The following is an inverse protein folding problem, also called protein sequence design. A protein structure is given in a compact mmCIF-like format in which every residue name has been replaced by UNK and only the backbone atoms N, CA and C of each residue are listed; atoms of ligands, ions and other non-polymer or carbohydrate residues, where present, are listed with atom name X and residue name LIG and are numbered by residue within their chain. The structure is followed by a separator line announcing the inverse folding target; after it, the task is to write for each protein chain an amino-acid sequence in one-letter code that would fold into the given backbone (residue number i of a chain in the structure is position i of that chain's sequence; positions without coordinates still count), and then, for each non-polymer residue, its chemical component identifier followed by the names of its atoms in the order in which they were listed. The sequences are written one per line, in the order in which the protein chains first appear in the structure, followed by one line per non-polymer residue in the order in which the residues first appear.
data_IF_372032810146
#
_entry.id   IF_372032810146
#
_cell.length_a   1.000
_cell.length_b   1.000
_cell.length_c   1.000
_cell.angle_alpha   90.00
_cell.angle_beta   90.00
_cell.angle_gamma   90.00
#
_symmetry.space_group_name_H-M   'P 1'
#
loop_
_entity.id
_entity.type
_entity.pdbx_description
1 polymer ?
#
# COMPACT_ATOMS: atom_id res chain seq x y z
N UNK A 1 15.96 -14.24 -14.53
CA UNK A 1 15.19 -14.62 -16.04
C UNK A 1 15.04 -13.29 -16.42
N UNK A 2 15.58 -12.58 -17.37
CA UNK A 2 15.31 -11.00 -18.00
C UNK A 2 13.81 -11.70 -18.61
N UNK A 3 13.23 -11.25 -18.78
CA UNK A 3 11.64 -11.27 -19.52
C UNK A 3 12.06 -10.31 -20.80
N UNK A 4 12.48 -10.72 -21.81
CA UNK A 4 12.14 -10.21 -23.11
C UNK A 4 10.35 -9.75 -23.24
N UNK A 5 10.35 -8.20 -23.28
CA UNK A 5 9.10 -7.23 -23.63
C UNK A 5 8.93 -7.56 -24.89
N UNK A 6 7.71 -8.05 -25.15
CA UNK A 6 7.64 -8.40 -27.26
C UNK A 6 7.61 -6.58 -27.41
N UNK A 7 8.62 -6.32 -28.60
CA UNK A 7 8.35 -5.71 -29.52
C UNK A 7 7.11 -4.61 -29.48
N UNK A 8 5.78 -5.76 -29.98
CA UNK A 8 4.63 -5.23 -30.17
C UNK A 8 4.08 -4.29 -29.31
N UNK A 9 4.24 -4.76 -27.28
CA UNK A 9 3.83 -3.98 -26.67
C UNK A 9 4.07 -2.85 -26.95
N UNK A 10 5.74 -2.39 -26.73
CA UNK A 10 6.60 -1.26 -27.18
C UNK A 10 5.68 -0.40 -28.37
N UNK A 11 5.08 -0.89 -29.00
CA UNK A 11 4.61 0.09 -30.15
C UNK A 11 3.03 0.69 -30.01
N UNK A 12 2.35 -0.29 -29.02
CA UNK A 12 1.12 0.01 -28.76
C UNK A 12 1.15 1.06 -27.07
N UNK A 13 2.21 0.94 -26.54
CA UNK A 13 2.13 2.00 -25.42
C UNK A 13 2.88 3.16 -25.67
N UNK A 14 3.58 3.51 -26.73
CA UNK A 14 3.99 4.62 -27.53
C UNK A 14 2.74 5.47 -28.20
N UNK A 15 1.99 4.63 -28.80
CA UNK A 15 0.70 5.43 -29.64
C UNK A 15 -0.35 5.32 -28.56
N UNK A 16 -0.41 4.65 -27.30
CA UNK A 16 -1.49 5.49 -26.55
C UNK A 16 -0.67 6.44 -25.30
N UNK A 17 0.77 6.37 -25.64
CA UNK A 17 1.29 7.58 -25.24
C UNK A 17 1.34 9.18 -25.87
N UNK A 18 1.26 8.64 -27.05
CA UNK A 18 1.41 10.27 -28.30
C UNK A 18 -0.70 10.12 -28.14
N UNK A 19 -1.22 9.54 -28.23
CA UNK A 19 -2.76 10.01 -27.81
C UNK A 19 -3.16 10.29 -26.29
N UNK A 20 -2.49 10.10 -25.87
CA UNK A 20 -2.47 10.82 -24.28
C UNK A 20 -2.00 12.34 -24.25
N UNK A 21 -0.62 12.42 -24.77
CA UNK A 21 0.01 13.72 -24.42
C UNK A 21 -0.37 14.54 -25.57
N UNK A 22 -0.41 14.13 -26.68
CA UNK A 22 -0.78 15.34 -27.79
C UNK A 22 -1.85 15.67 -27.66
N UNK A 23 -2.81 15.51 -27.66
CA UNK A 23 -4.31 16.37 -26.72
C UNK A 23 -4.05 17.23 -25.73
N UNK A 24 -3.42 16.84 -24.85
CA UNK A 24 -2.96 17.23 -22.99
C UNK A 24 -2.17 18.49 -23.64
N UNK A 25 -1.39 19.08 -24.46
CA UNK A 25 -0.10 19.55 -25.17
C UNK A 25 -1.32 20.59 -25.39
N UNK A 26 -1.42 20.31 -26.43
CA UNK A 26 -2.25 21.34 -27.37
C UNK A 26 -3.60 21.78 -26.47
N UNK A 27 -4.08 21.51 -25.26
CA UNK A 27 -4.65 21.93 -24.33
C UNK A 27 -3.58 22.67 -23.63
N UNK A 28 -3.13 22.70 -23.23
CA UNK A 28 -1.75 23.67 -22.08
C UNK A 28 -1.74 25.12 -22.89
N UNK A 29 -1.31 24.20 -24.46
CA UNK A 29 -0.59 25.21 -25.56
C UNK A 29 -1.53 26.40 -25.34
N UNK A 30 -3.03 25.96 -25.66
CA UNK A 30 -4.17 26.64 -26.04
C UNK A 30 -4.62 28.01 -24.79
N UNK A 31 -4.40 27.12 -23.82
CA UNK A 31 -4.84 28.05 -22.95
C UNK A 31 -4.28 28.98 -22.07
N UNK A 32 -2.46 28.36 -21.93
CA UNK A 32 -1.52 29.12 -21.95
C UNK A 32 -1.30 30.39 -22.95
N UNK A 33 -1.65 30.05 -24.43
CA UNK A 33 -1.93 31.28 -25.05
C UNK A 33 -2.74 32.58 -25.45
N UNK A 34 -4.21 31.74 -24.56
CA UNK A 34 -5.40 32.75 -24.44
C UNK A 34 -5.25 33.15 -23.30
N UNK A 35 -4.41 32.71 -21.68
CA UNK A 35 -3.95 33.32 -21.05
C UNK A 35 -3.30 34.76 -21.16
N UNK A 36 -2.20 34.33 -21.87
CA UNK A 36 -0.72 35.37 -22.35
C UNK A 36 -1.92 36.28 -23.05
N UNK A 37 -2.18 36.13 -23.90
CA UNK A 37 -3.42 37.20 -24.16
C UNK A 37 -4.31 38.28 -23.78
N UNK A 38 -4.74 37.70 -22.71
CA UNK A 38 -5.88 38.47 -21.61
C UNK A 38 -4.90 39.13 -20.64
N UNK A 39 -3.88 39.03 -20.32
CA UNK A 39 -3.01 39.80 -19.13
C UNK A 39 -1.79 39.03 -18.55
N UNK A 40 -1.08 38.78 -19.97
CA UNK A 40 0.34 38.74 -20.57
C UNK A 40 0.82 37.43 -19.60
N UNK A 41 1.88 37.96 -18.93
CA UNK A 41 2.61 36.90 -17.60
C UNK A 41 1.93 36.71 -16.51
N UNK A 42 1.14 37.38 -15.85
CA UNK A 42 -0.08 37.03 -14.79
C UNK A 42 -1.57 35.95 -15.43
N UNK A 43 -1.76 36.04 -16.55
CA UNK A 43 -2.52 35.16 -17.18
C UNK A 43 -2.48 34.21 -17.80
N UNK A 44 -0.57 34.04 -17.92
CA UNK A 44 0.07 32.83 -18.56
C UNK A 44 0.41 32.05 -17.22
N UNK A 45 0.61 32.64 -16.17
CA UNK A 45 0.60 32.04 -15.27
C UNK A 45 -0.63 31.09 -14.38
N UNK A 46 -1.70 32.08 -14.59
CA UNK A 46 -3.26 31.27 -14.48
C UNK A 46 -3.38 30.30 -15.04
N UNK A 47 -2.98 30.40 -16.40
CA UNK A 47 -3.31 29.53 -17.17
C UNK A 47 -2.43 28.16 -17.11
N UNK A 48 -1.01 28.33 -16.73
CA UNK A 48 -0.16 26.40 -16.45
C UNK A 48 -1.22 26.30 -15.24
N UNK A 49 -1.60 27.26 -13.80
CA UNK A 49 -2.55 26.54 -12.55
C UNK A 49 -3.73 26.00 -13.07
N UNK A 50 -4.20 26.66 -14.02
CA UNK A 50 -5.65 25.48 -14.44
C UNK A 50 -4.92 24.36 -15.65
N UNK A 51 -4.45 24.24 -16.14
CA UNK A 51 -3.41 23.31 -16.71
C UNK A 51 -3.31 22.17 -15.73
N UNK A 52 -2.47 22.24 -14.47
CA UNK A 52 -1.75 21.78 -13.78
C UNK A 52 -3.03 21.35 -12.70
N UNK A 53 -4.38 21.64 -12.56
CA UNK A 53 -5.35 21.43 -12.41
C UNK A 53 -6.17 20.29 -12.92
N UNK A 54 -6.45 20.41 -14.68
CA UNK A 54 -6.82 19.39 -15.33
C UNK A 54 -6.07 18.50 -15.35
N UNK A 55 -5.14 18.20 -15.27
CA UNK A 55 -4.12 17.02 -15.70
C UNK A 55 -4.75 15.86 -14.72
N UNK A 56 -5.49 16.32 -13.25
CA UNK A 56 -6.31 14.57 -12.98
C UNK A 56 -6.70 13.78 -13.45
N UNK A 57 -8.01 15.02 -13.95
CA UNK A 57 -9.21 14.99 -14.75
C UNK A 57 -8.65 14.16 -15.96
N UNK A 58 -7.57 14.70 -16.67
CA UNK A 58 -7.05 14.34 -17.78
C UNK A 58 -6.75 12.56 -17.67
N UNK A 59 -6.19 12.31 -16.90
CA UNK A 59 -5.42 11.11 -16.47
C UNK A 59 -6.67 10.33 -16.17
N UNK A 60 -7.61 10.73 -15.57
CA UNK A 60 -8.66 9.74 -15.44
C UNK A 60 -9.33 9.62 -16.15
N UNK A 61 -9.79 10.49 -17.10
CA UNK A 61 -10.56 10.18 -18.48
C UNK A 61 -9.80 9.33 -19.27
N UNK A 62 -8.22 9.23 -19.91
CA UNK A 62 -8.02 8.24 -20.17
C UNK A 62 -7.12 7.04 -19.21
N UNK A 63 -7.55 6.69 -17.83
CA UNK A 63 -7.56 5.46 -17.49
C UNK A 63 -5.94 5.21 -17.10
N UNK A 64 -5.52 6.10 -16.31
CA UNK A 64 -4.36 6.31 -16.25
C UNK A 64 -4.58 6.61 -14.48
N UNK A 65 -3.64 5.66 -13.96
CA UNK A 65 -3.56 6.00 -11.98
C UNK A 65 -3.26 7.29 -12.04
N UNK A 66 -3.98 7.93 -10.93
CA UNK A 66 -3.58 9.47 -10.53
C UNK A 66 -3.07 9.42 -9.19
N UNK A 67 -2.28 9.85 -9.15
CA UNK A 67 -1.10 9.87 -7.78
C UNK A 67 -1.45 10.76 -6.87
N UNK A 68 -1.71 11.13 -5.49
CA UNK A 68 -1.93 11.45 -4.25
C UNK A 68 -1.71 12.81 -4.50
N UNK A 69 -2.03 14.17 -3.68
CA UNK A 69 -2.46 15.24 -3.68
C UNK A 69 -3.63 15.55 -4.85
N UNK A 70 -3.12 14.96 -6.02
CA UNK A 70 -4.43 15.39 -7.16
C UNK A 70 -5.77 14.06 -6.68
N UNK A 71 -5.72 13.44 -6.11
CA UNK A 71 -6.82 12.19 -6.23
C UNK A 71 -7.84 13.13 -4.75
N UNK A 72 -7.15 14.08 -4.11
CA UNK A 72 -7.70 14.84 -3.44
C UNK A 72 -9.32 15.83 -4.11
N UNK A 73 -9.03 16.45 -5.11
CA UNK A 73 -9.49 16.85 -6.25
C UNK A 73 -10.51 16.08 -6.76
N UNK A 74 -9.63 14.52 -7.37
CA UNK A 74 -10.77 13.49 -7.50
C UNK A 74 -12.10 13.03 -6.73
N UNK A 75 -11.69 13.52 -5.12
CA UNK A 75 -12.85 12.54 -4.03
C UNK A 75 -13.94 12.63 -4.96
N UNK A 76 -14.50 13.81 -5.07
CA UNK A 76 -16.23 14.26 -5.44
C UNK A 76 -16.30 13.30 -6.68
N UNK A 77 -15.47 13.50 -8.28
CA UNK A 77 -15.43 12.32 -9.18
C UNK A 77 -15.24 10.95 -8.40
N UNK A 78 -14.71 10.42 -7.85
CA UNK A 78 -14.58 9.16 -7.28
C UNK A 78 -16.12 8.87 -6.77
N UNK A 79 -16.55 9.49 -5.87
CA UNK A 79 -17.92 8.94 -5.13
C UNK A 79 -18.96 9.21 -5.79
N UNK A 80 -18.90 9.75 -6.69
CA UNK A 80 -20.19 9.94 -8.08
C UNK A 80 -19.79 8.22 -8.90
N UNK A 81 -18.75 8.23 -9.10
CA UNK A 81 -18.66 6.98 -9.54
C UNK A 81 -18.74 5.98 -9.18
N UNK A 82 -18.83 5.78 -7.56
CA UNK A 82 -19.29 4.61 -6.80
C UNK A 82 -18.51 3.74 -6.53
N UNK A 83 -16.74 4.02 -6.64
CA UNK A 83 -15.84 3.53 -5.72
C UNK A 83 -15.81 3.03 -4.22
N UNK A 84 -16.27 1.53 -4.31
CA UNK A 84 -16.21 1.04 -2.23
C UNK A 84 -15.09 0.97 -2.35
N UNK A 85 -14.80 1.73 -0.32
CA UNK A 85 -13.44 1.54 0.15
C UNK A 85 -12.83 -0.13 0.09
N UNK A 86 -14.03 -1.35 -0.04
CA UNK A 86 -13.30 -2.08 -0.30
C UNK A 86 -14.12 -2.94 -1.28
N UNK A 87 -12.75 -3.97 -2.32
CA UNK A 87 -13.35 -4.71 -3.51
C UNK A 87 -14.73 -5.77 -2.69
N UNK A 88 -15.52 -6.56 -3.42
CA UNK A 88 -16.24 -6.99 -2.96
C UNK A 88 -15.46 -8.63 -3.49
N UNK A 89 -15.77 -9.17 -2.87
CA UNK A 89 -14.86 -10.79 -3.04
C UNK A 89 -16.36 -11.78 -3.38
N UNK A 90 -17.27 -11.27 -4.18
CA UNK A 90 -18.21 -12.56 -4.13
C UNK A 90 -18.89 -12.54 -5.68
N UNK A 91 -18.28 -11.16 -6.56
CA UNK A 91 -19.00 -10.96 -7.61
C UNK A 91 -17.99 -11.13 -8.79
N UNK A 92 -17.53 -12.28 -9.00
CA UNK A 92 -16.36 -13.02 -10.05
C UNK A 92 -15.48 -12.05 -10.16
N UNK A 93 -15.26 -10.93 -9.89
CA UNK A 93 -14.21 -9.75 -10.68
C UNK A 93 -12.81 -10.24 -10.20
N UNK A 94 -11.78 -9.36 -10.64
CA UNK A 94 -10.61 -9.82 -10.61
C UNK A 94 -10.29 -9.70 -9.27
N UNK A 95 -10.75 -8.58 -8.54
CA UNK A 95 -9.90 -8.87 -6.71
C UNK A 95 -11.24 -9.77 -5.98
N UNK A 96 -12.06 -10.42 -6.20
CA UNK A 96 -12.68 -11.91 -5.78
C UNK A 96 -11.44 -13.04 -5.72
N UNK A 97 -11.26 -13.21 -7.34
CA UNK A 97 -10.01 -14.13 -7.59
C UNK A 97 -8.88 -13.61 -7.21
N UNK A 98 -8.25 -12.82 -7.23
CA UNK A 98 -6.92 -12.54 -5.99
C UNK A 98 -7.45 -12.83 -4.67
N UNK A 99 -8.74 -12.49 -3.93
CA UNK A 99 -8.89 -13.20 -2.74
C UNK A 99 -8.98 -14.34 -2.22
N UNK A 100 -10.28 -15.28 -3.32
CA UNK A 100 -10.11 -16.79 -3.24
C UNK A 100 -8.65 -17.00 -2.93
N UNK A 101 -7.46 -16.79 -3.86
CA UNK A 101 -6.05 -17.88 -4.32
C UNK A 101 -5.50 -17.19 -3.01
N UNK A 102 -5.85 -16.18 -2.22
CA UNK A 102 -5.05 -15.83 -0.79
C UNK A 102 -5.35 -16.45 0.21
N UNK A 103 -6.88 -16.58 -0.09
CA UNK A 103 -7.44 -17.46 1.39
C UNK A 103 -7.24 -18.91 1.20
N UNK A 104 -7.44 -19.41 -0.13
CA UNK A 104 -6.42 -20.48 0.06
C UNK A 104 -4.95 -20.98 0.65
N UNK A 105 -4.05 -19.98 -0.11
CA UNK A 105 -2.90 -19.95 0.94
C UNK A 105 -2.39 -19.44 2.19
N UNK A 106 -3.30 -19.01 2.81
CA UNK A 106 -3.40 -18.31 3.92
C UNK A 106 -2.93 -19.10 4.66
N UNK A 107 -3.19 -20.51 5.56
CA UNK A 107 -2.66 -21.88 6.10
C UNK A 107 -0.89 -21.53 5.47
N UNK A 108 -0.87 -21.96 4.89
CA UNK A 108 0.66 -21.90 4.32
C UNK A 108 1.83 -20.32 4.53
N UNK A 109 0.71 -19.42 4.33
CA UNK A 109 1.83 -18.41 5.31
C UNK A 109 1.39 -18.49 7.09
N UNK A 110 0.45 -18.66 7.50
CA UNK A 110 0.90 -19.22 8.62
C UNK A 110 1.63 -19.71 9.30
N UNK A 111 1.94 -20.66 8.78
CA UNK A 111 2.83 -21.68 8.98
C UNK A 111 4.10 -21.06 9.19
N UNK A 112 4.51 -20.42 7.79
CA UNK A 112 5.84 -19.66 7.52
C UNK A 112 5.98 -19.07 8.88
N UNK A 113 5.07 -17.89 8.84
CA UNK A 113 4.86 -17.14 10.05
C UNK A 113 5.14 -17.60 11.31
N UNK A 114 4.35 -19.01 11.96
CA UNK A 114 5.33 -20.16 12.60
C UNK A 114 6.60 -20.18 13.07
N UNK A 115 6.68 -20.78 11.50
CA UNK A 115 8.35 -21.44 11.75
C UNK A 115 9.22 -20.01 11.77
N UNK A 116 9.15 -19.11 11.62
CA UNK A 116 10.19 -17.55 11.60
C UNK A 116 10.18 -16.98 13.23
N UNK A 117 8.70 -17.01 13.87
CA UNK A 117 8.74 -16.95 15.53
C UNK A 117 9.36 -17.59 16.33
N UNK A 118 9.05 -18.89 16.00
CA UNK A 118 10.20 -19.75 16.57
C UNK A 118 11.21 -20.19 16.50
N UNK A 119 12.16 -20.01 15.38
CA UNK A 119 13.32 -19.84 14.93
C UNK A 119 13.74 -18.30 14.87
N UNK A 120 13.43 -17.44 15.22
CA UNK A 120 13.80 -16.08 15.42
C UNK A 120 13.76 -15.40 16.34
N UNK A 121 12.32 -15.15 17.07
CA UNK A 121 11.68 -15.01 18.39
C UNK A 121 12.06 -15.46 19.64
N UNK A 122 11.79 -16.74 19.41
CA UNK A 122 12.50 -17.83 20.51
C UNK A 122 13.81 -17.92 20.87
N UNK A 123 14.27 -18.18 19.85
CA UNK A 123 16.11 -19.14 19.76
C UNK A 123 16.74 -17.60 20.11
N UNK A 124 16.27 -16.35 20.12
CA UNK A 124 17.58 -15.23 20.07
C UNK A 124 17.30 -14.86 21.43
N UNK A 125 16.16 -15.19 21.99
CA UNK A 125 16.09 -14.38 23.59
C UNK A 125 17.25 -15.68 25.17
N UNK A 126 18.03 -16.40 24.64
CA UNK A 126 18.50 -17.15 24.97
C UNK A 126 19.95 -16.70 25.71
N UNK A 127 20.62 -15.91 25.03
CA UNK A 127 21.97 -15.50 25.36
C UNK A 127 22.08 -14.89 26.79
N UNK A 128 21.08 -14.41 27.62
CA UNK A 128 21.38 -14.16 29.20
C UNK A 128 20.49 -14.31 30.25
N UNK A 129 20.07 -15.67 30.71
CA UNK A 129 19.49 -16.16 31.70
C UNK A 129 19.96 -17.91 32.07
N UNK A 130 20.93 -17.69 32.34
CA UNK A 130 21.03 -19.48 33.02
C UNK A 130 20.61 -19.61 34.44
N UNK A 131 19.42 -20.51 33.84
CA UNK A 131 18.62 -20.83 35.14
C UNK A 131 17.97 -21.80 34.62
N UNK A 132 18.36 -22.92 34.90
CA UNK A 132 18.09 -24.47 34.25
C UNK A 132 16.18 -24.67 34.84
N UNK A 133 15.60 -24.93 34.18
CA UNK A 133 13.99 -25.58 34.95
C UNK A 133 13.07 -24.98 33.52
N UNK A 134 12.67 -26.27 33.30
CA UNK A 134 11.15 -26.79 32.70
C UNK A 134 10.88 -26.38 31.14
N UNK A 135 10.56 -27.19 30.49
CA UNK A 135 10.17 -27.70 29.08
C UNK A 135 8.54 -26.68 29.00
N UNK A 136 8.44 -25.96 29.23
CA UNK A 136 6.88 -24.94 29.22
C UNK A 136 7.10 -24.82 27.97
N UNK A 137 6.48 -25.25 26.81
CA UNK A 137 6.53 -24.36 26.08
C UNK A 137 5.95 -23.36 26.02
N UNK A 138 6.61 -22.28 25.22
CA UNK A 138 6.69 -20.79 25.30
C UNK A 138 5.20 -20.40 25.07
N UNK A 139 4.19 -19.89 26.18
CA UNK A 139 3.03 -20.15 26.09
C UNK A 139 2.64 -18.29 25.32
N UNK A 140 4.04 -17.75 25.11
CA UNK A 140 3.50 -16.01 24.44
C UNK A 140 2.96 -16.62 22.65
N UNK A 141 2.01 -15.00 22.96
CA UNK A 141 1.18 -15.63 21.25
C UNK A 141 2.35 -14.86 19.85
N UNK A 142 2.15 -15.35 18.95
CA UNK A 142 2.87 -14.52 17.71
C UNK A 142 2.94 -13.60 17.80
N UNK A 143 2.03 -12.97 18.05
CA UNK A 143 2.27 -11.09 17.58
C UNK A 143 3.31 -10.50 18.89
N UNK A 144 3.03 -11.23 20.35
CA UNK A 144 3.78 -10.95 21.49
C UNK A 144 5.08 -11.32 21.25
N UNK A 145 5.14 -12.21 20.60
CA UNK A 145 6.64 -12.81 20.48
C UNK A 145 7.69 -12.46 19.33
N UNK A 146 6.93 -11.92 18.16
CA UNK A 146 7.12 -10.67 17.23
C UNK A 146 7.82 -9.92 17.97
N UNK A 147 6.56 -8.74 18.88
CA UNK A 147 7.31 -7.26 19.65
C UNK A 147 8.06 -7.54 20.42
N UNK A 148 7.98 -8.47 21.48
CA UNK A 148 9.26 -8.69 22.42
C UNK A 148 10.38 -9.01 21.62
N UNK A 149 10.92 -9.58 20.57
CA UNK A 149 11.66 -9.93 19.70
C UNK A 149 12.17 -8.66 18.65
N UNK A 150 11.41 -7.48 19.35
CA UNK A 150 11.51 -6.08 18.34
C UNK A 150 10.87 -6.22 17.02
N UNK A 151 10.65 -7.03 16.50
CA UNK A 151 10.04 -7.29 15.08
C UNK A 151 8.24 -6.81 15.07
N UNK A 152 8.52 -5.13 14.80
CA UNK A 152 7.00 -4.31 14.92
C UNK A 152 6.94 -4.93 13.03
N UNK A 153 7.92 -4.98 12.39
CA UNK A 153 7.26 -5.33 11.24
C UNK A 153 8.89 -5.71 10.28
N UNK A 154 7.95 -6.95 9.11
CA UNK A 154 9.16 -7.20 8.23
C UNK A 154 8.95 -7.19 6.91
N UNK A 155 9.79 -6.44 6.16
CA UNK A 155 9.79 -5.78 5.18
C UNK A 155 10.07 -7.10 4.21
N UNK A 156 9.05 -7.36 2.95
CA UNK A 156 9.24 -9.04 2.53
C UNK A 156 9.70 -8.37 0.86
N UNK A 157 10.23 -7.53 0.64
CA UNK A 157 10.49 -6.96 -0.49
C UNK A 157 11.99 -6.37 -0.17
N UNK A 158 12.88 -5.65 -1.09
CA UNK A 158 14.14 -5.20 -1.36
C UNK A 158 13.90 -3.41 -1.30
N UNK A 159 14.79 -2.75 -1.61
CA UNK A 159 14.61 -1.21 -1.90
C UNK A 159 14.01 -0.83 -2.92
N UNK A 160 13.94 -1.85 -3.89
CA UNK A 160 12.83 -1.72 -5.51
C UNK A 160 11.35 -1.91 -5.35
N UNK A 161 11.45 -2.24 -3.86
CA UNK A 161 9.73 -2.76 -3.92
C UNK A 161 9.38 -3.87 -4.60
N UNK A 162 9.97 -4.57 -5.38
CA UNK A 162 9.31 -5.36 -6.77
C UNK A 162 10.46 -7.13 -6.48
N UNK A 163 10.85 -7.03 -6.01
CA UNK A 163 12.49 -7.65 -5.58
C UNK A 163 12.09 -8.54 -4.41
N UNK A 164 11.88 -9.64 -3.71
CA UNK A 164 11.81 -10.28 -2.09
C UNK A 164 13.11 -9.85 -1.76
N UNK A 165 13.68 -9.36 -0.54
CA UNK A 165 14.63 -8.97 0.01
C UNK A 165 15.12 -10.71 0.92
N UNK A 166 16.60 -10.92 0.80
CA UNK A 166 17.13 -11.68 1.44
C UNK A 166 16.53 -12.93 2.74
N UNK A 167 15.98 -12.17 3.57
CA UNK A 167 15.62 -12.63 4.71
C UNK A 167 14.06 -13.50 4.05
N UNK A 168 13.52 -12.47 3.66
CA UNK A 168 12.02 -12.90 3.00
C UNK A 168 12.32 -14.07 2.18
N UNK A 169 12.86 -14.17 1.33
CA UNK A 169 13.32 -15.31 0.01
C UNK A 169 13.73 -16.56 0.92
N UNK A 170 14.56 -16.09 1.96
CA UNK A 170 15.02 -17.50 3.00
C UNK A 170 13.50 -17.81 3.83
N UNK A 171 12.90 -16.88 4.65
CA UNK A 171 11.80 -17.97 5.90
C UNK A 171 10.28 -17.17 5.27
N UNK A 172 9.84 -16.72 3.82
CA UNK A 172 8.87 -16.34 3.48
C UNK A 172 8.24 -17.08 2.12
N UNK A 173 9.40 -18.12 1.32
CA UNK A 173 9.33 -18.38 0.04
C UNK A 173 7.75 -18.80 0.06
N UNK A 174 7.22 -19.52 0.09
CA UNK A 174 5.73 -19.71 -0.64
C UNK A 174 4.70 -18.39 -0.35
N UNK A 175 4.76 -17.41 0.75
CA UNK A 175 4.49 -16.34 0.80
C UNK A 175 5.00 -15.24 -0.64
N UNK A 176 6.10 -15.28 -0.39
CA UNK A 176 6.95 -14.74 -1.65
C UNK A 176 6.36 -15.12 -3.05
N UNK A 177 6.16 -16.35 -3.37
CA UNK A 177 5.74 -17.07 -4.62
C UNK A 177 4.07 -16.40 -5.01
N UNK A 178 3.04 -16.63 -3.64
CA UNK A 178 2.17 -16.40 -4.11
C UNK A 178 2.06 -14.54 -4.52
N UNK A 179 2.25 -13.77 -3.64
CA UNK A 179 2.38 -12.37 -4.34
C UNK A 179 3.01 -12.23 -5.13
N UNK A 180 3.97 -12.51 -5.75
CA UNK A 180 4.60 -12.34 -6.94
C UNK A 180 3.62 -13.13 -7.92
N UNK A 181 2.78 -14.26 -7.95
CA UNK A 181 2.16 -14.90 -9.04
C UNK A 181 0.96 -13.81 -9.26
N UNK A 182 0.09 -12.73 -7.87
CA UNK A 182 -0.87 -11.96 -7.98
C UNK A 182 0.10 -10.39 -8.41
N UNK A 183 1.29 -10.37 -9.14
CA UNK A 183 2.17 -9.13 -9.16
C UNK A 183 2.20 -8.65 -8.83
N UNK A 184 2.14 -9.07 -6.75
CA UNK A 184 2.28 -7.79 -6.05
C UNK A 184 3.62 -7.57 -5.79
N UNK A 185 3.70 -6.24 -4.57
CA UNK A 185 4.70 -5.80 -4.61
C UNK A 185 4.57 -4.57 -3.09
N UNK A 186 5.45 -4.09 -3.01
CA UNK A 186 5.42 -3.19 -1.54
C UNK A 186 5.60 -3.68 -0.43
N UNK A 187 5.25 -5.28 -0.74
CA UNK A 187 5.09 -6.36 0.84
C UNK A 187 5.70 -6.24 2.28
N UNK A 188 4.97 -6.33 3.20
CA UNK A 188 5.66 -6.24 4.58
C UNK A 188 4.59 -7.53 5.70
N UNK A 189 5.23 -8.02 6.28
CA UNK A 189 4.87 -8.50 7.30
C UNK A 189 4.63 -7.62 8.74
N UNK A 190 3.84 -7.27 9.48
CA UNK A 190 3.41 -6.29 10.63
C UNK A 190 2.49 -6.69 11.69
N UNK A 191 2.53 -6.43 12.85
CA UNK A 191 1.87 -6.46 14.38
C UNK A 191 1.46 -5.29 14.05
N UNK A 192 -0.19 -5.80 14.66
CA UNK A 192 -1.09 -4.63 15.00
C UNK A 192 -1.33 -4.81 16.60
N UNK A 193 -0.61 -4.23 17.32
CA UNK A 193 -0.27 -4.72 18.80
C UNK A 193 -1.84 -3.81 19.23
N UNK A 194 -1.68 -4.34 20.85
CA UNK A 194 -2.80 -3.74 21.85
C UNK A 194 -2.83 -2.54 21.86
N UNK A 195 -4.42 -2.02 22.09
CA UNK A 195 -4.74 -0.74 22.32
C UNK A 195 -4.24 -0.12 20.74
N UNK A 196 -3.94 -0.52 19.87
CA UNK A 196 -4.42 -0.27 18.77
C UNK A 196 -5.18 1.27 18.19
N UNK A 197 -5.43 2.18 18.16
CA UNK A 197 -5.98 2.90 18.08
C UNK A 197 -7.20 3.68 18.64
N UNK A 198 -6.17 3.08 20.29
CA UNK A 198 -7.02 4.49 20.85
C UNK A 198 -6.51 6.23 21.41
N UNK A 199 -6.98 6.61 22.18
CA UNK A 199 -6.16 8.11 22.75
C UNK A 199 -4.90 8.25 22.47
N UNK A 200 -4.53 7.39 23.38
CA UNK A 200 -2.56 7.09 23.13
C UNK A 200 -1.68 6.37 21.98
N UNK A 201 -2.78 5.56 20.66
CA UNK A 201 -1.87 4.83 20.34
C UNK A 201 -1.31 5.24 18.69
N UNK A 202 -0.17 5.06 18.41
CA UNK A 202 0.60 5.55 16.98
C UNK A 202 -0.13 4.89 15.79
N UNK A 203 -0.94 3.98 16.01
CA UNK A 203 -1.80 3.30 14.92
C UNK A 203 -3.25 3.84 14.99
N UNK A 204 -3.58 4.96 15.76
CA UNK A 204 -5.18 5.40 14.99
C UNK A 204 -4.89 6.20 13.83
N UNK A 205 -3.60 6.42 13.45
CA UNK A 205 -3.08 7.42 12.47
C UNK A 205 -3.84 6.77 10.63
N UNK A 206 -5.06 7.51 10.27
CA UNK A 206 -5.11 7.54 9.38
C UNK A 206 -4.83 7.81 8.14
N UNK A 207 -4.31 6.36 7.45
CA UNK A 207 -3.48 6.50 6.43
C UNK A 207 -4.03 6.50 4.63
N UNK A 208 -3.30 7.20 3.71
CA UNK A 208 -4.29 7.90 2.43
C UNK A 208 -3.18 6.76 1.83
N UNK A 209 -3.21 6.06 0.62
CA UNK A 209 -2.36 5.42 -0.46
C UNK A 209 -2.30 6.71 -1.45
N UNK A 210 -0.53 6.11 -1.94
CA UNK A 210 -0.14 7.41 -2.96
C UNK A 210 -0.56 7.36 -4.52
N UNK A 211 -1.47 6.55 -4.74
CA UNK A 211 -2.13 6.86 -5.92
C UNK A 211 -3.48 5.55 -6.51
N UNK A 212 -4.43 5.60 -7.20
CA UNK A 212 -5.35 4.64 -7.08
C UNK A 212 -5.14 3.59 -8.12
N UNK A 213 -4.04 3.79 -8.69
CA UNK A 213 -3.89 2.44 -9.70
C UNK A 213 -3.77 1.33 -8.69
N UNK A 214 -3.80 0.84 -7.97
CA UNK A 214 -3.19 -0.06 -7.66
C UNK A 214 -3.94 -0.43 -5.82
N UNK A 215 -4.35 -1.83 -5.49
CA UNK A 215 -5.57 -2.10 -4.67
C UNK A 215 -4.11 -2.13 -3.34
N UNK A 216 -4.28 -2.06 -2.08
CA UNK A 216 -4.05 -2.92 -0.75
C UNK A 216 -4.15 -4.21 -0.43
N UNK A 217 -3.77 -5.13 -0.49
CA UNK A 217 -4.23 -6.39 -0.08
C UNK A 217 -3.79 -6.40 1.60
N UNK A 218 -4.73 -7.10 1.95
CA UNK A 218 -4.06 -7.24 3.91
C UNK A 218 -4.79 -8.83 4.17
N UNK A 219 -3.73 -9.60 4.61
CA UNK A 219 -4.28 -10.94 5.12
C UNK A 219 -3.71 -11.10 6.78
N UNK A 220 -4.31 -11.83 7.17
CA UNK A 220 -4.32 -12.00 9.11
C UNK A 220 -3.72 -13.48 9.22
N UNK A 221 -2.29 -13.02 9.16
CA UNK A 221 -1.30 -14.59 9.60
C UNK A 221 -1.93 -14.99 10.57
N UNK A 222 -2.17 -14.37 11.88
CA UNK A 222 -2.34 -14.89 13.34
C UNK A 222 -3.10 -13.21 13.70
N UNK A 223 -3.65 -14.58 14.77
CA UNK A 223 -4.49 -13.34 16.03
C UNK A 223 -4.52 -13.68 17.18
N UNK A 224 -4.35 -13.19 17.84
CA UNK A 224 -4.31 -13.87 19.40
C UNK A 224 -5.47 -13.81 20.23
N UNK A 225 -5.44 -15.07 20.76
CA UNK A 225 -7.07 -14.88 21.75
C UNK A 225 -6.44 -14.22 22.51
N UNK A 226 -7.50 -13.35 22.78
CA UNK A 226 -7.82 -12.34 23.65
C UNK A 226 -8.83 -13.03 24.52
N UNK A 227 -9.10 -12.14 26.01
CA UNK A 227 -10.08 -12.27 27.00
C UNK A 227 -11.45 -12.16 26.40
N UNK A 228 -11.98 -11.20 25.57
CA UNK A 228 -13.03 -10.61 24.45
C UNK A 228 -13.06 -10.41 23.39
N UNK A 229 -13.72 -11.74 23.21
CA UNK A 229 -13.99 -12.08 21.56
C UNK A 229 -14.01 -11.16 20.53
N UNK A 230 -13.58 -9.89 20.21
CA UNK A 230 -13.63 -8.98 18.89
C UNK A 230 -13.02 -7.87 19.52
N UNK A 231 -11.34 -8.12 19.21
CA UNK A 231 -10.41 -6.71 19.43
C UNK A 231 -9.84 -6.25 18.63
N UNK A 232 -10.20 -6.48 17.09
CA UNK A 232 -9.51 -5.74 16.11
C UNK A 232 -10.25 -6.12 14.69
N UNK A 233 -9.71 -4.68 14.04
CA UNK A 233 -10.68 -4.34 12.68
C UNK A 233 -9.67 -3.55 11.75
N UNK A 234 -10.24 -3.55 10.53
CA UNK A 234 -9.92 -2.04 9.76
C UNK A 234 -11.22 -1.36 9.26
N UNK A 235 -11.25 -0.34 9.19
CA UNK A 235 -12.13 0.67 8.56
C UNK A 235 -11.29 1.30 7.52
N UNK A 236 -12.69 1.32 6.22
CA UNK A 236 -11.96 2.17 5.16
C UNK A 236 -12.94 2.56 4.73
N UNK A 237 -13.14 4.42 4.29
CA UNK A 237 -14.03 5.05 4.04
C UNK A 237 -14.95 4.82 5.57
N UNK A 238 -16.30 4.43 4.86
CA UNK A 238 -17.75 3.97 5.63
C UNK A 238 -17.81 2.93 6.28
N UNK A 239 -16.74 1.84 5.43
CA UNK A 239 -17.13 0.24 5.96
C UNK A 239 -16.01 0.03 7.23
N UNK A 240 -16.42 -0.62 7.83
CA UNK A 240 -15.77 -1.31 9.09
C UNK A 240 -15.51 -3.40 8.57
N UNK A 241 -14.75 -3.55 9.03
CA UNK A 241 -14.59 -5.38 8.73
C UNK A 241 -13.40 -5.95 9.94
N UNK A 242 -13.87 -6.89 10.39
CA UNK A 242 -13.19 -7.52 11.34
C UNK A 242 -11.77 -8.12 10.89
N UNK A 243 -10.54 -8.36 11.45
CA UNK A 243 -9.58 -9.01 11.68
C UNK A 243 -9.84 -10.29 11.84
N UNK A 244 -9.91 -11.46 11.20
CA UNK A 244 -10.08 -12.66 10.98
C UNK A 244 -9.24 -13.35 10.86
N UNK A 245 -8.85 -14.54 11.51
CA UNK A 245 -7.82 -15.65 11.18
C UNK A 245 -7.77 -15.53 9.85
N UNK A 246 -6.88 -15.80 8.86
CA UNK A 246 -7.29 -16.26 7.34
C UNK A 246 -7.95 -14.89 6.61
N UNK A 247 -8.38 -14.10 6.99
CA UNK A 247 -9.38 -13.10 6.01
C UNK A 247 -8.62 -12.36 5.67
N UNK A 248 -8.92 -12.02 3.84
CA UNK A 248 -8.68 -11.45 3.00
C UNK A 248 -8.96 -10.24 2.89
N UNK A 249 -8.57 -8.90 3.24
CA UNK A 249 -9.25 -7.53 2.90
C UNK A 249 -8.22 -6.90 1.51
N UNK A 250 -9.38 -6.67 0.83
CA UNK A 250 -8.73 -5.88 -0.63
C UNK A 250 -9.38 -4.19 -0.96
N UNK A 251 -8.30 -3.52 -0.52
CA UNK A 251 -8.63 -2.02 -0.34
C UNK A 251 -8.11 -1.18 -1.38
N UNK A 252 -9.57 -0.22 -1.81
CA UNK A 252 -9.32 1.13 -2.36
C UNK A 252 -8.08 1.83 -1.59
N UNK A 253 -6.93 1.96 -1.62
CA UNK A 253 -6.10 2.96 -0.95
C UNK A 253 -6.27 4.33 -1.11
N UNK A 254 -6.41 4.48 -1.97
CA UNK A 254 -6.89 5.70 -1.86
C UNK A 254 -7.99 6.39 -0.73
N UNK A 255 -8.95 5.61 -0.67
CA UNK A 255 -9.60 6.19 0.80
C UNK A 255 -8.94 5.93 1.64
N UNK A 256 -9.26 6.86 2.63
CA UNK A 256 -9.01 6.88 4.33
C UNK A 256 -9.16 5.92 5.22
N UNK A 257 -7.90 5.04 5.82
CA UNK A 257 -8.03 3.89 6.03
C UNK A 257 -7.37 3.56 7.91
N UNK A 258 -8.05 3.27 8.69
CA UNK A 258 -7.62 3.06 9.89
C UNK A 258 -7.79 1.45 10.63
N UNK A 259 -6.66 1.05 10.70
CA UNK A 259 -6.91 -0.03 11.85
C UNK A 259 -6.85 -0.01 13.38
N UNK A 260 -7.90 -0.49 14.41
CA UNK A 260 -7.90 -0.74 15.54
C UNK A 260 -8.14 -1.67 16.06
N UNK A 261 -7.40 -1.75 17.16
CA UNK A 261 -7.39 -2.93 18.09
C UNK A 261 -7.85 -2.94 19.38
N UNK A 262 -9.09 -3.15 20.33
CA UNK A 262 -9.41 -2.37 21.38
C UNK A 262 -9.03 -3.36 22.06
N UNK A 263 -8.09 -4.72 22.11
CA UNK A 263 -7.81 -5.56 23.24
C UNK A 263 -6.40 -5.27 23.56
N UNK A 264 -6.58 -5.06 24.95
CA UNK A 264 -5.14 -4.65 25.78
C UNK A 264 -4.41 -5.57 25.88
N UNK A 265 -3.81 -7.13 25.30
CA UNK A 265 -3.75 -8.14 25.64
C UNK A 265 -3.20 -8.79 24.48
N UNK A 266 -4.25 -9.00 23.70
CA UNK A 266 -4.19 -9.84 22.03
C UNK A 266 -3.86 -8.98 20.98
N UNK A 267 -2.64 -8.66 20.38
CA UNK A 267 -2.83 -8.52 18.66
C UNK A 267 -2.82 -9.66 17.76
N UNK A 268 -2.75 -8.80 16.70
CA UNK A 268 -2.55 -9.29 15.50
C UNK A 268 -1.70 -9.34 14.27
N UNK A 269 -1.06 -10.13 13.80
CA UNK A 269 0.07 -10.13 12.45
C UNK A 269 -0.35 -10.41 11.35
N UNK A 270 -0.37 -9.46 10.56
CA UNK A 270 -0.97 -9.38 9.11
C UNK A 270 -0.03 -9.35 8.04
N UNK A 271 -0.18 -9.96 6.94
CA UNK A 271 0.66 -9.49 5.72
C UNK A 271 0.24 -8.47 4.87
N UNK A 272 0.66 -7.12 4.76
CA UNK A 272 0.42 -6.32 3.47
C UNK A 272 0.95 -5.88 2.19
N UNK A 273 0.48 -6.17 1.38
CA UNK A 273 0.92 -5.75 -0.21
C UNK A 273 0.65 -5.03 -1.28
N UNK A 274 0.84 -4.50 -1.77
CA UNK A 274 0.23 -3.23 -3.19
C UNK A 274 0.15 -4.45 -4.84
N UNK A 275 -1.05 -4.31 -4.91
CA UNK A 275 -1.05 -5.32 -6.26
C UNK A 275 -2.13 -3.91 -7.20
N UNK A 276 -1.14 -4.07 -8.62
CA UNK A 276 -2.00 -3.05 -9.07
C UNK A 276 -3.23 -3.67 -10.19
N UNK A 277 -4.23 -2.68 -10.33
CA UNK A 277 -5.63 -2.67 -10.93
C UNK A 277 -5.22 -3.38 -12.24
N UNK A 278 -6.15 -4.52 -12.52
CA UNK A 278 -5.79 -5.13 -14.27
C UNK A 278 -5.75 -3.84 -15.27
N UNK A 279 -6.77 -3.15 -14.97
CA UNK A 279 -6.52 -1.59 -16.00
C UNK A 279 -5.76 -0.97 -15.74
N UNK A 280 -4.69 -0.99 -15.31
CA UNK A 280 -3.23 -0.54 -14.78
C UNK A 280 -2.07 -1.20 -14.88
N UNK A 281 -2.35 -2.20 -15.32
CA UNK A 281 -0.89 -3.39 -15.48
C UNK A 281 -0.09 -2.70 -16.23
N UNK A 282 -0.10 -1.90 -17.06
CA UNK A 282 0.70 -1.09 -18.23
C UNK A 282 1.64 -0.23 -17.36
N UNK A 283 0.96 0.27 -16.58
CA UNK A 283 1.46 1.85 -15.86
C UNK A 283 2.61 0.75 -14.57
N UNK A 284 2.50 -0.66 -13.84
CA UNK A 284 2.75 -1.10 -13.43
C UNK A 284 4.34 -0.80 -12.86
N UNK A 285 5.09 -0.66 -13.81
CA UNK A 285 6.13 -0.12 -13.98
C UNK A 285 6.80 1.00 -12.83
N UNK A 286 5.95 2.24 -13.51
CA UNK A 286 5.94 3.28 -13.29
C UNK A 286 5.43 3.66 -11.99
N UNK A 287 4.32 2.47 -11.34
CA UNK A 287 3.62 3.04 -10.13
C UNK A 287 4.62 2.06 -8.80
N UNK A 288 5.56 0.98 -9.41
CA UNK A 288 6.48 0.61 -8.37
C UNK A 288 7.41 1.94 -8.23
N UNK A 289 8.05 2.28 -9.31
CA UNK A 289 9.32 2.87 -9.32
C UNK A 289 9.13 4.55 -8.48
N UNK A 290 7.25 4.60 -8.83
CA UNK A 290 7.13 5.70 -8.31
C UNK A 290 7.24 5.60 -6.42
N UNK A 291 6.56 4.32 -5.94
CA UNK A 291 6.50 3.92 -4.31
C UNK A 291 7.67 3.57 -4.35
N UNK A 292 8.38 3.28 -4.88
CA UNK A 292 10.17 2.81 -4.25
C UNK A 292 10.56 4.49 -3.92
N UNK A 293 11.14 5.12 -4.95
CA UNK A 293 11.20 6.75 -4.93
C UNK A 293 10.39 7.18 -3.52
N UNK A 294 9.30 7.27 -3.47
CA UNK A 294 8.48 8.10 -2.81
C UNK A 294 9.16 7.09 -0.93
N UNK A 295 9.19 6.14 -0.93
CA UNK A 295 9.92 5.08 0.27
C UNK A 295 10.79 5.33 0.48
N UNK A 296 11.61 5.94 0.09
CA UNK A 296 13.32 6.02 0.11
C UNK A 296 13.35 7.38 0.44
N UNK A 297 12.18 8.44 -0.38
CA UNK A 297 12.90 9.86 0.08
C UNK A 297 11.89 10.12 1.30
N UNK A 298 10.96 9.28 1.88
CA UNK A 298 10.81 9.76 3.11
C UNK A 298 10.41 8.27 4.31
N UNK A 299 10.69 7.25 4.08
CA UNK A 299 10.61 6.10 4.84
C UNK A 299 8.87 5.89 5.23
N UNK A 300 8.88 4.28 5.34
CA UNK A 300 7.82 4.05 5.65
C UNK A 300 6.48 4.16 6.68
N UNK A 301 7.04 4.95 7.58
CA UNK A 301 6.23 6.13 8.52
C UNK A 301 7.04 6.78 9.19
N UNK A 302 7.20 7.76 8.95
CA UNK A 302 7.73 9.00 9.89
C UNK A 302 6.75 9.95 10.87
N UNK A 303 7.17 10.09 11.98
CA UNK A 303 6.64 10.86 13.03
C UNK A 303 6.40 12.29 12.31
N UNK A 304 5.10 12.90 12.63
CA UNK A 304 5.13 14.37 11.96
C UNK A 304 5.14 15.35 13.56
N UNK A 305 6.69 15.21 14.04
CA UNK A 305 6.69 16.43 14.89
C UNK A 305 7.26 17.12 14.65
N UNK A 306 7.44 17.39 13.69
CA UNK A 306 8.34 18.74 12.86
C UNK A 306 7.62 19.43 12.00
N UNK A 307 7.17 20.48 11.87
CA UNK A 307 6.29 21.12 11.32
C UNK A 307 6.89 21.85 10.08
N UNK A 308 8.76 21.87 9.58
CA UNK A 308 9.50 21.80 8.72
C UNK A 308 9.66 20.68 7.68
N UNK A 309 9.46 19.79 8.63
CA UNK A 309 9.02 18.42 7.63
C UNK A 309 7.81 18.37 7.21
N UNK A 310 6.57 18.75 7.36
CA UNK A 310 5.55 18.21 6.83
C UNK A 310 5.49 19.29 5.88
N UNK A 311 5.86 20.47 5.89
CA UNK A 311 6.13 21.54 4.22
C UNK A 311 6.88 20.93 3.73
N UNK A 312 7.88 20.53 3.78
CA UNK A 312 8.92 19.74 2.63
C UNK A 312 8.54 18.41 2.40
N UNK A 313 7.93 18.04 3.17
CA UNK A 313 6.69 16.42 2.53
C UNK A 313 5.88 16.28 2.04
N UNK A 314 4.96 17.86 1.94
CA UNK A 314 3.68 17.84 1.04
C UNK A 314 4.83 19.03 -0.40
N UNK A 315 5.16 19.41 -0.11
CA UNK A 315 6.12 19.74 -1.42
C UNK A 315 7.06 18.47 -2.45
N UNK A 316 8.00 17.84 -1.45
CA UNK A 316 8.45 17.00 -2.05
C UNK A 316 7.30 15.81 -2.56
N UNK A 317 6.80 15.31 -1.94
CA UNK A 317 5.50 14.48 -2.55
C UNK A 317 4.82 14.96 -3.63
N UNK A 318 4.25 16.25 -3.51
CA UNK A 318 3.78 17.04 -4.52
C UNK A 318 4.47 17.01 -5.99
N UNK A 319 6.01 17.29 -5.62
CA UNK A 319 6.92 17.32 -6.81
C UNK A 319 6.96 15.98 -7.13
N UNK A 320 7.43 15.01 -6.66
CA UNK A 320 7.15 13.88 -7.12
C UNK A 320 5.95 13.08 -7.65
N UNK A 321 5.07 13.20 -6.95
CA UNK A 321 3.53 13.21 -7.82
C UNK A 321 3.46 14.28 -8.89
N UNK A 322 3.86 15.09 -8.96
CA UNK A 322 3.45 15.84 -10.69
C UNK A 322 4.43 14.95 -11.57
N UNK A 323 5.86 14.56 -11.00
CA UNK A 323 6.72 13.95 -12.15
C UNK A 323 6.05 12.84 -12.51
N UNK A 324 5.39 11.95 -11.18
CA UNK A 324 4.73 10.71 -11.86
C UNK A 324 3.68 10.76 -12.73
N UNK A 325 2.65 12.19 -12.32
CA UNK A 325 2.19 12.55 -13.68
C UNK A 325 1.94 12.67 -14.94
N UNK A 326 3.32 13.37 -15.19
CA UNK A 326 4.30 13.77 -16.28
C UNK A 326 4.77 12.06 -17.14
N UNK A 327 4.83 11.60 -16.40
CA UNK A 327 5.25 9.86 -16.96
C UNK A 327 4.19 9.37 -17.44
#
# INVERSE_FOLDING_TARGET
MARTRSRTATLGDRARYVGFLAPYVAFVAHVVRVGFELDQRRGAALACAVALGALPFWRAFCGRPVFAFYGLVLRRYRRKRGFAAFERVDDGSTASRCAKALRESAPMFTKELASFVNAVCVAGGHTNSSTSGDGREDARQPSEKMRDGGWSFIALHDATLDAPNRLAARCFPNTIRAMSALGGFNGKIWVLGPGAGGAESATSRVATGLADGYWRVHVVLARDAGLHGKSAGLKAGDETRALDLGSVHIVNDFHPRAFWNVSRDSGAVLLSFDVVRPENASCRAALVDARARLTQAFGAARSADDEASVVAYLWRTFSLTLLCNLS
#
